data_IF_097814238987
#
_entry.id   IF_097814238987
#
_cell.length_a   1.000
_cell.length_b   1.000
_cell.length_c   1.000
_cell.angle_alpha   90.00
_cell.angle_beta   90.00
_cell.angle_gamma   90.00
#
_symmetry.space_group_name_H-M   'P 1'
#
loop_
_entity.id
_entity.type
_entity.pdbx_description
1 polymer ?
#
# COMPACT_ATOMS: atom_id res chain seq x y z
N UNK A 1 -14.36 -16.15 -4.24
CA UNK A 1 -13.83 -17.17 -3.81
C UNK A 1 -12.60 -17.56 -3.27
N UNK A 2 -11.23 -16.92 -4.08
CA UNK A 2 -9.66 -16.48 -3.43
C UNK A 2 -9.74 -16.23 -1.88
N UNK A 3 -10.30 -15.35 -1.63
CA UNK A 3 -10.84 -14.14 -0.34
C UNK A 3 -11.22 -15.32 0.72
N UNK A 4 -11.98 -16.07 0.45
CA UNK A 4 -12.80 -17.05 1.43
C UNK A 4 -11.88 -18.21 2.00
N UNK A 5 -11.08 -18.36 0.82
CA UNK A 5 -9.89 -19.84 0.83
C UNK A 5 -8.86 -19.20 1.75
N UNK A 6 -8.38 -18.28 1.30
CA UNK A 6 -7.55 -17.56 2.05
C UNK A 6 -7.56 -17.14 3.36
N UNK A 7 -8.63 -16.82 3.83
CA UNK A 7 -9.13 -16.57 5.03
C UNK A 7 -9.44 -17.85 6.37
N UNK A 8 -10.53 -18.55 5.50
CA UNK A 8 -10.39 -19.67 6.15
C UNK A 8 -9.04 -20.82 6.67
N UNK A 9 -7.79 -20.73 5.54
CA UNK A 9 -6.73 -21.19 5.15
C UNK A 9 -5.61 -20.80 6.55
N UNK A 10 -6.15 -19.37 6.90
CA UNK A 10 -5.26 -19.01 7.75
C UNK A 10 -6.31 -19.30 9.06
N UNK A 11 -7.39 -19.37 9.17
CA UNK A 11 -7.93 -19.34 10.34
C UNK A 11 -7.55 -20.72 10.56
N UNK A 12 -7.98 -21.59 10.17
CA UNK A 12 -7.29 -23.15 10.62
C UNK A 12 -5.64 -23.37 10.49
N UNK A 13 -4.76 -22.68 10.86
CA UNK A 13 -3.59 -22.49 10.98
C UNK A 13 -3.35 -22.05 12.06
N UNK A 14 -4.10 -20.57 12.78
CA UNK A 14 -4.37 -20.09 13.67
C UNK A 14 -4.78 -21.50 14.70
N UNK A 15 -5.56 -21.80 14.45
CA UNK A 15 -6.40 -22.36 15.23
C UNK A 15 -5.51 -23.63 16.05
N UNK A 16 -5.09 -24.15 14.94
CA UNK A 16 -4.16 -25.42 14.95
C UNK A 16 -2.66 -25.08 16.18
N UNK A 17 -2.12 -23.77 15.42
CA UNK A 17 -1.71 -23.18 16.34
C UNK A 17 -1.66 -23.05 18.05
N UNK A 18 -3.05 -22.46 18.00
CA UNK A 18 -3.45 -22.34 19.67
C UNK A 18 -4.09 -24.01 20.02
N UNK A 19 -4.41 -24.38 19.34
CA UNK A 19 -4.86 -26.24 20.17
C UNK A 19 -3.79 -26.85 20.39
N UNK A 20 -2.41 -26.45 19.40
CA UNK A 20 -1.06 -27.42 19.93
C UNK A 20 -0.10 -26.52 20.96
N UNK A 21 -0.76 -25.56 21.41
CA UNK A 21 -0.05 -24.73 22.79
C UNK A 21 1.61 -24.32 22.06
N UNK A 22 1.66 -23.21 20.37
CA UNK A 22 2.86 -22.81 19.65
C UNK A 22 3.48 -24.06 19.62
N UNK A 23 3.09 -24.96 19.38
CA UNK A 23 4.51 -25.78 18.78
C UNK A 23 5.28 -25.67 18.14
N UNK A 24 6.58 -25.11 18.07
CA UNK A 24 7.92 -24.42 17.32
C UNK A 24 7.37 -25.16 15.86
N UNK A 25 8.03 -26.48 15.99
CA UNK A 25 8.05 -26.64 14.52
C UNK A 25 6.67 -26.35 13.20
N UNK A 26 5.38 -26.73 14.00
CA UNK A 26 3.98 -26.67 13.21
C UNK A 26 3.97 -25.28 12.78
N UNK A 27 4.30 -24.21 14.18
CA UNK A 27 3.99 -22.89 13.47
C UNK A 27 4.72 -22.31 12.61
N UNK A 28 6.28 -23.02 12.43
CA UNK A 28 7.29 -22.33 11.88
C UNK A 28 6.94 -22.52 10.09
N UNK A 29 6.49 -24.22 9.84
CA UNK A 29 6.11 -24.89 8.53
C UNK A 29 4.59 -24.32 8.08
N UNK A 30 3.94 -24.12 9.44
CA UNK A 30 2.14 -23.15 9.26
C UNK A 30 2.66 -21.92 8.67
N UNK A 31 3.92 -21.00 8.79
CA UNK A 31 3.96 -19.63 8.23
C UNK A 31 4.91 -19.91 6.92
N UNK A 32 5.83 -20.56 6.98
CA UNK A 32 6.73 -20.95 5.97
C UNK A 32 6.64 -22.00 4.54
N UNK A 33 5.34 -22.91 4.63
CA UNK A 33 5.03 -23.39 3.75
C UNK A 33 3.43 -23.47 3.65
N UNK A 34 2.91 -24.03 4.56
CA UNK A 34 1.51 -24.05 4.50
C UNK A 34 0.30 -22.62 4.11
N UNK A 35 1.00 -21.60 5.03
CA UNK A 35 0.64 -20.05 4.27
C UNK A 35 0.86 -19.82 2.77
N UNK A 36 1.48 -20.21 1.98
CA UNK A 36 2.19 -20.17 0.64
C UNK A 36 1.10 -19.82 -0.31
N UNK A 37 0.43 -21.29 -0.83
CA UNK A 37 -0.89 -21.48 -1.29
C UNK A 37 -2.20 -20.16 -0.90
N UNK A 38 -2.17 -20.68 0.28
CA UNK A 38 -3.72 -19.65 0.61
C UNK A 38 -3.42 -18.01 0.50
N UNK A 39 -1.81 -17.18 0.84
CA UNK A 39 -1.35 -16.17 0.11
C UNK A 39 -1.79 -16.22 -1.36
N UNK A 40 -1.27 -16.74 -2.57
CA UNK A 40 -1.63 -16.82 -3.52
C UNK A 40 -2.69 -16.74 -4.02
N UNK A 41 -3.96 -16.96 -3.12
CA UNK A 41 -5.50 -17.64 -3.88
C UNK A 41 -6.19 -16.23 -3.35
N UNK A 42 -5.41 -15.70 -2.15
CA UNK A 42 -6.35 -14.39 -1.34
C UNK A 42 -5.74 -13.13 -1.98
N UNK A 43 -4.43 -12.98 -2.74
CA UNK A 43 -3.81 -12.37 -4.06
C UNK A 43 -4.64 -12.50 -4.81
N UNK A 44 -4.97 -13.23 -5.64
CA UNK A 44 -5.85 -13.74 -6.49
C UNK A 44 -7.24 -13.02 -6.43
N UNK A 45 -7.96 -13.51 -5.44
CA UNK A 45 -9.02 -13.07 -4.84
C UNK A 45 -9.25 -11.25 -4.97
N UNK A 46 -8.29 -10.62 -4.25
CA UNK A 46 -7.83 -9.31 -4.17
C UNK A 46 -8.12 -8.77 -5.23
N UNK A 47 -7.16 -9.19 -6.41
CA UNK A 47 -6.59 -8.68 -7.55
C UNK A 47 -8.08 -9.07 -8.16
N UNK A 48 -8.76 -9.75 -8.53
CA UNK A 48 -9.89 -10.34 -9.20
C UNK A 48 -10.96 -9.53 -8.54
N UNK A 49 -11.33 -8.64 -7.23
CA UNK A 49 -12.19 -7.61 -6.75
C UNK A 49 -11.81 -6.65 -7.64
N UNK A 50 -10.32 -6.18 -7.22
CA UNK A 50 -9.64 -4.44 -7.27
C UNK A 50 -10.48 -4.54 -9.09
N UNK A 51 -10.06 -5.19 -9.84
CA UNK A 51 -10.28 -5.64 -11.55
C UNK A 51 -12.01 -5.09 -11.35
N UNK A 52 -13.14 -6.07 -10.61
CA UNK A 52 -14.41 -5.62 -10.46
C UNK A 52 -14.65 -4.52 -10.34
N UNK A 53 -14.43 -4.01 -9.25
CA UNK A 53 -13.88 -2.42 -8.68
C UNK A 53 -13.73 -1.45 -9.87
N UNK A 54 -12.90 -1.74 -10.62
CA UNK A 54 -12.47 -0.42 -11.31
C UNK A 54 -12.74 -0.81 -12.56
N UNK A 55 -14.07 -1.46 -12.84
CA UNK A 55 -15.20 -1.53 -13.79
C UNK A 55 -15.83 -0.45 -13.22
N UNK A 56 -16.14 0.36 -12.22
CA UNK A 56 -17.34 1.39 -11.85
C UNK A 56 -16.28 2.72 -12.18
N UNK A 57 -17.17 3.28 -12.73
CA UNK A 57 -16.81 4.79 -13.10
C UNK A 57 -17.18 5.96 -11.74
N UNK A 58 -16.63 5.07 -10.77
CA UNK A 58 -17.01 5.90 -9.73
C UNK A 58 -15.64 7.21 -9.12
N UNK A 59 -16.24 8.29 -7.94
CA UNK A 59 -15.06 9.08 -7.95
C UNK A 59 -13.88 8.57 -6.78
N UNK A 60 -14.35 7.56 -6.22
CA UNK A 60 -13.32 6.69 -5.27
C UNK A 60 -12.43 5.84 -6.25
N UNK A 61 -12.75 5.42 -7.35
CA UNK A 61 -12.08 4.58 -8.64
C UNK A 61 -11.10 5.42 -9.52
N UNK A 62 -11.47 6.79 -9.60
CA UNK A 62 -11.05 7.45 -10.23
C UNK A 62 -9.76 8.41 -8.96
N UNK A 63 -10.04 8.29 -8.01
CA UNK A 63 -9.19 8.69 -7.13
C UNK A 63 -7.80 7.92 -6.51
N UNK A 64 -8.52 6.37 -6.33
CA UNK A 64 -7.04 5.70 -6.41
C UNK A 64 -6.69 5.04 -7.60
N UNK A 65 -7.01 5.36 -8.61
CA UNK A 65 -6.35 5.43 -10.06
C UNK A 65 -5.37 6.09 -10.06
N UNK A 66 -5.75 7.39 -9.60
CA UNK A 66 -4.60 8.36 -9.78
C UNK A 66 -3.77 8.35 -8.80
N UNK A 67 -3.81 8.10 -7.45
CA UNK A 67 -2.72 7.33 -6.41
C UNK A 67 -1.83 6.80 -7.22
N UNK A 68 -2.55 5.35 -8.07
CA UNK A 68 -1.52 4.65 -8.68
C UNK A 68 -0.80 5.07 -9.88
N UNK A 69 -1.15 5.85 -10.52
CA UNK A 69 -0.42 6.78 -11.63
C UNK A 69 0.56 7.50 -10.52
N UNK A 70 0.96 8.04 -9.48
CA UNK A 70 1.30 8.69 -8.96
C UNK A 70 2.37 7.75 -7.93
N UNK A 71 2.42 6.30 -7.86
CA UNK A 71 2.88 5.64 -6.59
C UNK A 71 3.94 5.56 -6.76
N UNK A 72 4.97 6.05 -6.97
CA UNK A 72 6.46 6.45 -6.88
C UNK A 72 6.86 7.79 -6.03
N UNK A 73 6.06 8.44 -6.52
CA UNK A 73 6.02 10.03 -5.51
C UNK A 73 5.38 9.84 -4.82
N UNK A 74 3.94 8.92 -4.46
CA UNK A 74 3.94 8.66 -3.25
C UNK A 74 4.37 8.20 -2.23
N UNK A 75 4.60 6.95 -2.86
CA UNK A 75 6.38 6.37 -1.48
C UNK A 75 6.82 7.32 -0.92
N UNK A 76 8.54 7.77 -1.89
CA UNK A 76 9.07 8.63 -1.49
C UNK A 76 8.20 10.00 -0.51
N UNK A 77 6.79 10.50 -0.95
CA UNK A 77 5.95 11.55 -0.56
C UNK A 77 5.89 11.15 1.13
N UNK A 78 5.57 9.97 1.36
CA UNK A 78 5.34 8.87 2.53
C UNK A 78 6.25 9.49 3.50
N UNK A 79 6.91 8.26 2.95
CA UNK A 79 8.33 8.20 3.95
C UNK A 79 9.32 9.71 4.03
N UNK A 80 8.94 10.83 3.13
CA UNK A 80 9.51 12.07 4.09
C UNK A 80 8.45 12.49 4.75
N UNK A 81 6.84 12.52 4.90
CA UNK A 81 6.15 13.10 5.66
C UNK A 81 6.24 11.95 6.87
N UNK A 82 6.79 10.49 7.10
CA UNK A 82 6.27 9.59 7.96
C UNK A 82 8.19 10.14 8.92
N UNK A 83 8.93 10.63 7.98
CA UNK A 83 10.06 10.77 8.86
C UNK A 83 10.58 12.09 9.02
N UNK A 84 9.92 13.21 8.53
CA UNK A 84 9.92 14.58 9.41
C UNK A 84 8.59 14.75 10.46
N UNK A 85 7.74 13.96 10.58
CA UNK A 85 6.75 13.53 11.73
C UNK A 85 8.26 12.82 12.88
N UNK A 86 8.38 11.96 12.98
CA UNK A 86 9.12 11.18 13.95
C UNK A 86 10.65 11.77 13.94
N UNK A 87 11.27 11.41 13.04
CA UNK A 87 12.38 11.90 13.13
C UNK A 87 13.02 12.71 13.64
N UNK A 88 14.00 13.58 14.26
CA UNK A 88 15.00 14.61 14.64
C UNK A 88 14.76 15.92 13.59
N UNK A 89 14.92 15.79 12.38
CA UNK A 89 14.61 17.01 11.41
C UNK A 89 13.95 17.91 11.11
N UNK A 90 12.66 17.37 11.76
CA UNK A 90 11.31 17.45 12.21
C UNK A 90 10.89 17.52 13.21
N UNK A 91 9.63 17.16 13.32
CA UNK A 91 8.53 17.38 14.71
C UNK A 91 9.50 16.33 15.84
N UNK A 92 9.95 15.37 15.43
CA UNK A 92 11.12 14.42 16.69
C UNK A 92 10.33 13.74 17.77
N UNK A 93 8.89 12.93 16.96
CA UNK A 93 8.21 12.56 17.88
C UNK A 93 8.59 11.06 18.48
N UNK A 94 9.47 10.24 17.72
CA UNK A 94 10.35 9.17 18.03
C UNK A 94 10.59 8.87 19.42
N UNK A 95 9.84 7.86 19.71
CA UNK A 95 9.45 7.44 20.86
C UNK A 95 8.91 8.39 22.19
N UNK A 96 8.16 9.76 21.76
CA UNK A 96 7.52 10.60 22.44
C UNK A 96 6.07 10.36 22.30
N UNK A 97 5.19 9.42 21.27
CA UNK A 97 4.17 9.09 21.39
C UNK A 97 4.16 7.85 21.53
N UNK A 98 2.64 7.27 22.15
CA UNK A 98 2.08 6.18 22.34
C UNK A 98 1.58 4.99 21.03
N UNK A 99 2.03 4.06 20.94
CA UNK A 99 0.93 3.42 19.75
C UNK A 99 0.09 3.54 18.91
N UNK A 100 -0.94 4.11 20.13
CA UNK A 100 -2.17 4.63 19.49
C UNK A 100 -2.46 5.65 19.15
N UNK A 101 -1.14 6.68 19.25
CA UNK A 101 -1.20 8.07 18.68
C UNK A 101 -0.17 8.35 17.42
N UNK A 102 0.59 7.10 17.20
CA UNK A 102 1.56 7.04 16.29
C UNK A 102 0.51 6.43 14.74
N UNK A 103 -0.57 5.46 15.15
CA UNK A 103 -1.84 5.27 14.24
C UNK A 103 -2.76 6.31 13.74
N UNK A 104 -2.64 7.40 14.09
CA UNK A 104 -3.50 8.41 13.69
C UNK A 104 -2.66 9.15 12.13
N UNK A 105 -1.39 8.70 12.37
CA UNK A 105 -0.44 9.17 11.39
C UNK A 105 -1.20 8.41 9.81
N UNK A 106 -1.53 7.30 10.12
CA UNK A 106 -1.94 6.50 9.18
C UNK A 106 -3.28 7.43 7.90
N UNK A 107 -4.37 7.77 8.26
CA UNK A 107 -4.95 8.06 8.16
C UNK A 107 -4.92 9.17 7.33
N UNK A 108 -3.96 10.37 8.31
CA UNK A 108 -3.58 11.83 7.51
C UNK A 108 -2.55 11.32 6.06
N UNK A 109 -2.06 10.52 6.23
CA UNK A 109 -1.16 10.37 5.21
C UNK A 109 -2.09 9.61 4.07
N UNK A 110 -2.89 8.86 4.02
CA UNK A 110 -3.84 8.41 3.18
C UNK A 110 -4.72 9.63 2.90
N UNK A 111 -4.98 10.43 3.36
CA UNK A 111 -5.75 11.33 3.40
C UNK A 111 -4.97 12.26 2.56
N UNK A 112 -3.45 12.80 2.57
CA UNK A 112 -2.68 13.79 1.62
C UNK A 112 -2.65 12.66 0.38
N UNK A 113 -2.54 11.74 0.46
CA UNK A 113 -1.80 10.46 -0.87
C UNK A 113 -3.19 10.77 -1.84
N UNK A 114 -4.57 10.24 -1.36
CA UNK A 114 -5.83 10.49 -1.92
C UNK A 114 -6.15 12.09 -2.52
N UNK A 115 -5.96 12.82 -1.38
CA UNK A 115 -6.17 14.21 -2.19
C UNK A 115 -5.44 15.13 -3.15
N UNK A 116 -4.19 14.87 -3.08
CA UNK A 116 -3.38 15.46 -3.46
C UNK A 116 -2.91 15.21 -5.01
N UNK A 117 -3.15 13.62 -5.18
CA UNK A 117 -2.80 12.97 -6.38
C UNK A 117 -3.60 13.06 -7.73
N UNK A 118 -5.03 13.48 -7.51
CA UNK A 118 -6.15 13.85 -8.40
C UNK A 118 -5.77 15.33 -8.70
N UNK A 119 -6.34 16.11 -8.17
CA UNK A 119 -5.75 17.45 -8.73
C UNK A 119 -4.25 17.61 -9.30
N UNK A 120 -3.33 16.88 -8.99
CA UNK A 120 -1.42 17.12 -9.62
C UNK A 120 -1.90 16.76 -11.43
N UNK A 121 -2.46 14.96 -10.93
CA UNK A 121 -2.55 14.56 -12.85
C UNK A 121 -3.93 15.27 -13.32
N UNK A 122 -4.79 16.09 -12.98
CA UNK A 122 -5.53 16.96 -13.67
C UNK A 122 -4.42 18.16 -14.76
N UNK A 123 -3.32 18.59 -14.19
CA UNK A 123 -2.80 19.18 -14.61
C UNK A 123 -1.09 18.98 -15.48
N UNK A 124 -0.85 17.49 -14.87
CA UNK A 124 0.54 16.74 -14.95
C UNK A 124 -0.21 15.32 -15.64
N UNK A 125 0.66 14.69 -16.72
CA UNK A 125 0.73 13.62 -17.40
C UNK A 125 1.29 12.97 -16.27
N UNK A 126 2.26 12.69 -15.59
CA UNK A 126 2.72 12.01 -14.52
C UNK A 126 3.28 13.18 -13.19
N UNK A 127 3.41 11.80 -12.14
CA UNK A 127 4.06 12.75 -10.83
C UNK A 127 5.49 12.93 -11.11
N UNK A 128 5.88 13.52 -9.97
CA UNK A 128 7.13 14.33 -10.10
C UNK A 128 8.46 13.20 -10.59
N UNK A 129 8.54 12.47 -9.52
CA UNK A 129 9.52 11.18 -9.66
C UNK A 129 9.41 10.58 -10.17
N UNK A 130 7.66 10.17 -11.22
CA UNK A 130 7.31 8.75 -12.38
C UNK A 130 8.44 9.83 -12.87
N UNK A 131 8.00 11.41 -13.51
CA UNK A 131 8.80 11.68 -14.76
C UNK A 131 10.15 11.86 -14.66
N UNK A 132 10.80 11.95 -13.53
CA UNK A 132 12.28 11.86 -13.80
C UNK A 132 12.71 10.77 -13.92
N UNK A 133 12.16 9.95 -13.21
CA UNK A 133 12.68 8.15 -13.15
C UNK A 133 12.72 7.95 -14.76
N UNK A 134 11.26 8.18 -16.04
CA UNK A 134 11.33 7.93 -16.94
C UNK A 134 11.86 8.67 -17.81
N UNK A 135 12.39 10.10 -17.94
CA UNK A 135 13.11 10.87 -18.56
C UNK A 135 14.24 10.52 -17.99
N UNK A 136 15.26 10.17 -16.98
CA UNK A 136 16.39 8.93 -16.78
C UNK A 136 16.27 8.10 -17.90
N UNK A 137 15.08 7.22 -17.59
CA UNK A 137 15.45 5.76 -17.71
C UNK A 137 16.08 6.10 -19.89
N UNK A 138 15.45 7.12 -20.39
CA UNK A 138 15.10 7.00 -21.62
C UNK A 138 15.95 7.96 -22.03
N UNK A 139 16.88 9.05 -21.48
CA UNK A 139 17.57 9.54 -21.97
C UNK A 139 17.46 10.75 -22.25
N UNK A 140 16.02 11.28 -21.99
CA UNK A 140 15.07 12.05 -23.31
C UNK A 140 14.27 12.52 -22.11
N UNK A 141 13.57 14.42 -21.98
CA UNK A 141 12.72 14.48 -21.03
C UNK A 141 11.64 14.50 -21.75
N UNK A 142 11.19 14.29 -20.94
CA UNK A 142 9.33 13.87 -21.36
C UNK A 142 8.32 14.85 -21.06
N UNK A 143 7.64 14.89 -21.69
CA UNK A 143 6.29 16.42 -21.48
C UNK A 143 5.77 15.99 -20.42
N UNK A 144 6.22 16.64 -19.43
CA UNK A 144 5.60 17.13 -17.85
C UNK A 144 3.87 17.47 -17.63
N UNK A 145 3.30 18.87 -18.54
CA UNK A 145 2.28 19.41 -18.38
C UNK A 145 1.49 19.25 -19.29
N UNK A 146 0.34 18.60 -19.54
CA UNK A 146 -0.86 18.90 -20.55
C UNK A 146 -1.13 19.96 -21.04
N UNK A 147 -1.19 19.57 -22.29
CA UNK A 147 -1.48 21.04 -23.13
C UNK A 147 -2.90 21.10 -23.55
#
# INVERSE_FOLDING_TARGET
>A
MGIGIGLAGHAALVVADLMTGFYVPLVLGGFLAAMVPFRFAQALGYAALLVLWSRRNSRAVNRVAAVGRTAFTNYIGTSLVCTAIFYGWGLGLYGKVTRVEAWLAVPMVWALVLLWSKPWLARFNYGPLEWLWRSLARGRPQAMRKV
#
